data_IF_247853522111
#
_entry.id   IF_247853522111
#
_cell.length_a   1.000
_cell.length_b   1.000
_cell.length_c   1.000
_cell.angle_alpha   90.00
_cell.angle_beta   90.00
_cell.angle_gamma   90.00
#
_symmetry.space_group_name_H-M   'P 1'
#
loop_
_entity.id
_entity.type
_entity.pdbx_description
1 polymer ?
#
# COMPACT_ATOMS: atom_id res chain seq x y z
N UNK A 1 1.73 10.23 21.26
CA UNK A 1 1.84 9.61 20.11
C UNK A 1 1.13 10.09 19.08
N UNK A 2 1.68 10.34 17.90
CA UNK A 2 0.32 11.02 16.74
C UNK A 2 1.35 9.90 15.50
N UNK A 3 0.70 9.24 14.88
CA UNK A 3 0.72 8.40 13.35
C UNK A 3 -0.07 9.26 12.11
N UNK A 4 0.14 8.18 11.22
CA UNK A 4 -0.47 9.15 9.72
C UNK A 4 -0.99 7.79 9.40
N UNK A 5 -1.55 7.37 8.40
CA UNK A 5 -1.97 6.39 7.14
C UNK A 5 -1.88 7.35 6.26
N UNK A 6 -0.88 6.93 5.57
CA UNK A 6 -0.57 8.11 3.80
C UNK A 6 -1.00 6.99 3.00
N UNK A 7 -1.74 7.44 2.08
CA UNK A 7 -2.25 6.88 0.81
C UNK A 7 -2.17 8.14 -0.10
N UNK A 8 -2.33 7.41 -1.59
CA UNK A 8 -2.21 8.20 -2.86
C UNK A 8 -3.81 7.71 -3.53
N UNK A 9 -4.20 8.41 -3.86
CA UNK A 9 -5.46 8.48 -4.77
C UNK A 9 -5.47 9.22 -6.58
N UNK A 10 -6.29 8.44 -6.91
CA UNK A 10 -6.48 9.28 -8.24
C UNK A 10 -8.00 9.45 -8.38
N UNK A 11 -8.34 10.10 -9.09
CA UNK A 11 -9.97 10.00 -9.72
C UNK A 11 -10.40 8.69 -10.70
N UNK A 12 -9.78 8.06 -10.20
CA UNK A 12 -10.66 6.39 -10.28
C UNK A 12 -11.99 5.93 -9.57
N UNK A 13 -12.94 5.49 -10.02
CA UNK A 13 -14.07 4.81 -9.18
C UNK A 13 -13.58 3.73 -8.17
N UNK A 14 -12.85 2.90 -8.71
CA UNK A 14 -12.34 1.81 -7.88
C UNK A 14 -11.48 2.15 -6.98
N UNK A 15 -10.87 2.92 -7.43
CA UNK A 15 -9.60 3.49 -5.78
C UNK A 15 -10.44 4.60 -5.21
N UNK A 16 -11.74 5.11 -5.56
CA UNK A 16 -12.79 5.85 -4.09
C UNK A 16 -13.17 5.00 -3.98
N UNK A 17 -13.98 3.92 -4.41
CA UNK A 17 -14.47 2.71 -3.33
C UNK A 17 -13.39 2.08 -2.26
N UNK A 18 -12.12 2.07 -2.93
CA UNK A 18 -10.96 1.03 -2.01
C UNK A 18 -10.97 2.13 -1.20
N UNK A 19 -10.32 3.50 -1.04
CA UNK A 19 -10.44 3.98 -0.01
C UNK A 19 -11.61 4.34 0.79
N UNK A 20 -12.56 4.38 0.40
CA UNK A 20 -13.63 4.51 1.40
C UNK A 20 -13.77 3.35 2.40
N UNK A 21 -13.60 2.40 2.02
CA UNK A 21 -13.25 1.25 3.05
C UNK A 21 -12.41 1.08 3.92
N UNK A 22 -11.10 1.23 3.16
CA UNK A 22 -9.67 2.23 4.21
C UNK A 22 -10.23 3.05 5.68
N UNK A 23 -11.26 4.16 4.75
CA UNK A 23 -11.40 5.22 5.43
C UNK A 23 -12.67 4.89 6.62
N UNK A 24 -13.56 3.54 6.27
CA UNK A 24 -14.79 3.12 7.13
C UNK A 24 -14.08 2.42 7.99
N UNK A 25 -12.80 1.52 7.41
CA UNK A 25 -12.27 0.77 9.07
C UNK A 25 -11.82 1.39 9.83
N UNK A 26 -10.91 2.77 9.42
CA UNK A 26 -10.53 3.62 10.72
C UNK A 26 -11.40 4.18 11.55
N UNK A 27 -12.33 4.52 10.82
CA UNK A 27 -14.08 5.38 11.54
C UNK A 27 -14.55 4.01 12.65
N UNK A 28 -14.44 2.98 11.98
CA UNK A 28 -15.19 1.85 13.03
C UNK A 28 -14.56 1.06 14.02
N UNK A 29 -13.08 1.34 14.03
CA UNK A 29 -12.24 1.02 14.99
C UNK A 29 -11.90 2.25 15.99
N UNK A 30 -12.31 3.11 15.89
CA UNK A 30 -12.71 4.57 16.24
C UNK A 30 -10.96 4.75 17.20
N UNK A 31 -10.55 4.79 16.12
CA UNK A 31 -8.94 5.19 16.47
C UNK A 31 -8.81 6.78 16.70
N UNK A 32 -7.87 6.94 18.39
CA UNK A 32 -7.80 8.69 18.50
C UNK A 32 -6.59 8.96 18.27
N UNK A 33 -5.29 8.59 17.41
CA UNK A 33 -3.89 8.71 17.59
C UNK A 33 -3.36 8.54 16.04
N UNK A 34 -4.77 8.33 15.02
CA UNK A 34 -4.27 8.28 13.91
C UNK A 34 -4.85 9.06 12.55
N UNK A 35 -3.94 10.02 11.79
CA UNK A 35 -4.96 10.64 10.81
C UNK A 35 -4.72 9.61 9.61
N UNK A 36 -5.91 10.16 8.90
CA UNK A 36 -5.69 9.97 7.50
C UNK A 36 -5.24 11.03 6.53
N UNK A 37 -3.42 10.75 6.32
CA UNK A 37 -2.93 11.71 4.95
C UNK A 37 -3.44 11.10 3.14
N UNK A 38 -4.13 12.09 2.57
CA UNK A 38 -4.48 11.87 1.69
C UNK A 38 -3.42 12.71 0.46
N UNK A 39 -3.12 12.15 -0.61
CA UNK A 39 -1.88 12.63 -1.65
C UNK A 39 -2.96 11.94 -2.98
N UNK A 40 -3.39 13.70 -3.59
CA UNK A 40 -4.45 12.89 -4.90
C UNK A 40 -4.44 13.68 -6.01
N UNK A 41 -4.84 13.49 -6.64
CA UNK A 41 -5.47 14.57 -7.85
C UNK A 41 -6.96 15.37 -7.51
N UNK A 42 -6.64 16.76 -7.97
CA UNK A 42 -7.28 17.48 -7.07
C UNK A 42 -9.18 16.94 -7.07
N UNK A 43 -9.22 16.22 -8.49
CA UNK A 43 -10.73 15.90 -8.63
C UNK A 43 -11.10 14.49 -7.85
N UNK A 44 -9.99 14.11 -7.54
CA UNK A 44 -9.82 12.96 -6.55
C UNK A 44 -10.30 13.18 -5.00
N UNK A 45 -9.31 14.53 -4.53
CA UNK A 45 -10.02 15.19 -3.10
C UNK A 45 -10.73 16.14 -2.86
N UNK A 46 -11.85 16.09 -3.82
CA UNK A 46 -12.99 16.47 -3.88
C UNK A 46 -14.18 15.61 -3.47
N UNK A 47 -13.37 14.12 -3.42
CA UNK A 47 -14.36 13.11 -3.11
C UNK A 47 -14.02 12.32 -1.87
N UNK A 48 -13.21 12.96 -1.18
CA UNK A 48 -12.33 12.69 0.46
C UNK A 48 -13.15 13.06 1.08
N UNK A 49 -13.45 12.30 1.89
CA UNK A 49 -13.87 13.18 3.21
C UNK A 49 -13.38 14.49 4.32
N UNK A 50 -13.96 15.23 4.67
CA UNK A 50 -13.55 16.40 5.31
C UNK A 50 -12.72 16.04 6.55
N UNK A 51 -12.36 15.46 7.33
CA UNK A 51 -11.73 15.00 8.12
C UNK A 51 -10.42 14.40 8.20
N UNK A 52 -10.58 14.10 6.49
CA UNK A 52 -8.89 13.68 5.88
C UNK A 52 -8.06 14.48 5.73
N UNK A 53 -6.93 14.52 6.26
CA UNK A 53 -5.86 15.33 5.51
C UNK A 53 -5.44 15.39 3.90
N UNK A 54 -5.64 16.39 3.25
CA UNK A 54 -5.53 16.13 2.13
C UNK A 54 -4.46 17.37 1.67
N UNK A 55 -3.57 16.49 0.61
CA UNK A 55 -2.90 17.24 -0.41
C UNK A 55 -2.88 17.50 -1.51
N UNK A 56 -3.39 18.08 -2.81
CA UNK A 56 -2.77 18.15 -4.05
C UNK A 56 -1.83 17.62 -4.47
N UNK A 57 -1.25 16.58 -5.44
CA UNK A 57 -0.34 15.43 -6.15
C UNK A 57 -0.65 15.86 -7.30
N UNK A 58 0.89 16.12 -8.28
CA UNK A 58 0.31 16.15 -9.76
C UNK A 58 1.37 14.79 -10.19
N UNK A 59 0.64 13.66 -10.80
CA UNK A 59 1.34 12.63 -11.15
C UNK A 59 2.63 13.34 -12.17
N UNK A 60 3.94 13.19 -11.48
CA UNK A 60 5.05 13.07 -12.70
C UNK A 60 5.17 12.40 -13.92
N UNK A 61 5.06 13.47 -14.66
CA UNK A 61 5.06 13.00 -16.35
C UNK A 61 6.60 12.43 -17.02
N UNK A 62 7.72 13.15 -16.25
CA UNK A 62 8.84 12.34 -16.66
C UNK A 62 9.46 11.02 -15.72
N UNK A 63 10.17 10.37 -16.08
CA UNK A 63 10.34 10.18 -17.52
C UNK A 63 8.96 9.45 -18.37
N UNK A 64 8.73 9.17 -19.37
CA UNK A 64 7.41 8.88 -20.16
C UNK A 64 7.34 8.02 -19.82
N UNK A 65 8.03 7.08 -19.11
CA UNK A 65 7.21 5.27 -18.57
C UNK A 65 6.49 5.75 -17.23
N UNK A 66 6.94 6.81 -16.55
CA UNK A 66 5.81 7.01 -15.68
C UNK A 66 4.34 6.97 -15.71
N UNK A 67 4.27 7.74 -17.28
CA UNK A 67 2.34 7.64 -17.56
C UNK A 67 1.84 6.48 -17.66
N UNK A 68 2.60 5.46 -18.31
CA UNK A 68 2.38 4.30 -18.42
C UNK A 68 2.33 3.47 -16.91
N UNK A 69 2.68 3.70 -16.03
CA UNK A 69 3.11 3.11 -14.25
C UNK A 69 2.69 3.95 -13.78
N UNK A 70 1.05 4.42 -13.26
CA UNK A 70 0.66 4.22 -12.11
C UNK A 70 0.84 4.27 -10.79
N UNK A 71 1.34 3.09 -10.19
CA UNK A 71 1.91 2.74 -9.42
C UNK A 71 3.12 3.56 -8.89
N UNK A 72 3.84 4.02 -9.47
CA UNK A 72 4.23 5.04 -9.36
C UNK A 72 4.19 6.54 -8.11
N UNK A 73 2.74 6.85 -8.96
CA UNK A 73 2.45 8.04 -8.24
C UNK A 73 2.48 7.96 -6.57
N UNK A 74 1.76 6.40 -5.97
CA UNK A 74 2.34 6.20 -4.68
C UNK A 74 3.54 6.54 -4.06
N UNK A 75 4.36 6.05 -4.80
CA UNK A 75 5.78 6.70 -4.27
C UNK A 75 6.18 8.24 -3.85
N UNK A 76 5.87 8.76 -5.65
CA UNK A 76 6.79 9.77 -5.70
C UNK A 76 5.86 11.05 -4.39
N UNK A 77 4.31 10.49 -4.20
CA UNK A 77 3.59 11.89 -3.37
C UNK A 77 4.47 12.03 -1.98
N UNK A 78 5.47 11.07 -1.76
CA UNK A 78 6.26 11.05 -0.43
C UNK A 78 7.69 12.61 -0.84
N UNK A 79 7.97 12.53 -1.90
CA UNK A 79 9.00 12.81 -2.23
C UNK A 79 8.80 14.85 -2.32
N UNK A 80 8.01 14.97 -2.30
CA UNK A 80 7.25 16.98 -2.26
C UNK A 80 7.90 17.71 -1.50
N UNK A 81 7.85 18.95 -1.11
CA UNK A 81 7.43 19.88 -0.06
C UNK A 81 6.25 19.46 0.56
N UNK A 82 5.19 18.65 0.14
CA UNK A 82 3.72 18.83 0.27
C UNK A 82 4.34 17.29 1.69
N UNK A 83 5.17 16.79 1.39
CA UNK A 83 4.79 15.84 2.24
C UNK A 83 5.83 16.19 2.98
N UNK A 84 6.70 17.66 3.68
CA UNK A 84 7.23 17.74 4.47
C UNK A 84 6.12 17.90 5.78
N UNK A 85 4.67 17.68 5.97
CA UNK A 85 3.71 17.76 6.76
C UNK A 85 3.56 16.35 7.34
N UNK A 86 4.36 15.27 6.83
CA UNK A 86 4.68 14.25 7.58
C UNK A 86 5.44 14.25 8.49
N UNK A 87 6.41 14.97 8.42
CA UNK A 87 7.54 14.97 9.68
C UNK A 87 6.55 15.19 11.04
N UNK A 88 5.57 15.96 11.52
CA UNK A 88 4.72 16.34 12.36
C UNK A 88 4.68 14.81 12.99
N UNK A 89 4.77 13.79 12.35
CA UNK A 89 4.27 12.25 12.61
C UNK A 89 5.09 11.76 13.52
N UNK A 90 4.95 10.87 14.70
CA UNK A 90 6.02 9.96 15.38
C UNK A 90 6.28 8.50 14.15
N UNK A 91 5.44 8.25 13.78
CA UNK A 91 5.16 7.07 12.71
C UNK A 91 4.13 7.51 11.48
N UNK A 92 4.84 6.79 10.46
CA UNK A 92 3.39 7.04 9.18
C UNK A 92 3.79 5.29 8.82
N UNK A 93 2.04 5.11 8.38
CA UNK A 93 1.64 3.90 7.54
C UNK A 93 2.00 4.13 6.15
N UNK A 94 3.12 3.96 5.14
CA UNK A 94 3.16 4.12 3.55
C UNK A 94 1.77 2.53 3.09
N UNK A 95 0.81 3.00 2.69
CA UNK A 95 0.09 1.81 2.06
C UNK A 95 -0.69 2.51 0.57
N UNK A 96 -1.62 0.85 0.60
CA UNK A 96 -1.84 1.31 -0.74
C UNK A 96 -4.02 1.54 -0.38
N UNK A 97 -4.52 1.64 -1.04
CA UNK A 97 -6.11 2.13 -0.78
C UNK A 97 -7.10 1.48 -0.27
N UNK A 98 -6.27 0.07 -1.26
CA UNK A 98 -7.01 -1.89 -0.61
C UNK A 98 -6.92 -2.30 0.76
N UNK A 99 -6.93 -1.43 1.23
CA UNK A 99 -6.61 -2.35 2.87
C UNK A 99 -7.90 -1.61 3.66
N UNK A 100 -7.76 -2.30 4.70
CA UNK A 100 -8.60 -2.53 6.00
C UNK A 100 -7.62 -2.47 7.32
N UNK A 101 -8.41 -1.54 8.29
CA UNK A 101 -7.78 -1.65 9.57
C UNK A 101 -8.78 -2.64 10.06
N UNK A 102 -8.06 -3.29 11.23
CA UNK A 102 -9.13 -3.85 12.36
C UNK A 102 -8.49 -3.49 13.36
N UNK A 103 -9.58 -3.82 14.62
CA UNK A 103 -9.42 -3.15 16.19
C UNK A 103 -8.11 -3.65 16.66
N UNK A 104 -7.06 -4.61 16.22
CA UNK A 104 -5.56 -4.73 16.20
C UNK A 104 -4.84 -3.57 16.42
N UNK A 105 -5.19 -3.04 15.07
CA UNK A 105 -4.43 -1.27 14.85
C UNK A 105 -4.51 -0.64 16.09
N UNK A 106 -4.93 -0.44 16.86
CA UNK A 106 -5.16 0.57 17.34
C UNK A 106 -3.63 0.35 19.18
N UNK A 107 -3.29 -0.74 18.95
CA UNK A 107 -2.52 -1.56 20.16
C UNK A 107 -0.98 -1.69 18.98
N UNK A 108 -1.01 -1.28 17.77
CA UNK A 108 -0.09 -1.92 16.66
C UNK A 108 1.15 -0.54 16.70
N UNK A 109 1.73 -0.87 17.28
CA UNK A 109 3.50 0.70 16.73
C UNK A 109 4.46 -0.35 16.37
N UNK A 110 5.57 0.15 15.41
CA UNK A 110 6.26 -0.24 15.40
C UNK A 110 7.57 0.30 15.91
N UNK A 111 8.48 -1.23 15.96
CA UNK A 111 9.87 -0.78 17.09
C UNK A 111 10.97 -0.35 16.34
N UNK A 112 10.92 -0.67 14.77
CA UNK A 112 11.75 -0.11 13.80
C UNK A 112 10.92 -0.20 12.36
N UNK A 113 11.84 -0.29 11.89
CA UNK A 113 11.18 -0.14 10.06
C UNK A 113 10.62 -1.73 9.96
N UNK A 114 8.78 -1.39 9.43
CA UNK A 114 8.18 -2.68 9.68
C UNK A 114 7.67 -2.56 8.27
N UNK A 115 7.71 -3.70 8.09
CA UNK A 115 6.60 -3.83 6.17
C UNK A 115 5.91 -5.16 6.27
N UNK A 116 5.04 -5.08 5.53
CA UNK A 116 4.20 -6.60 5.42
C UNK A 116 5.37 -7.72 4.34
N UNK A 117 4.47 -8.60 3.97
CA UNK A 117 4.92 -9.81 3.06
C UNK A 117 4.36 -9.20 1.81
N UNK A 118 5.41 -9.37 0.43
CA UNK A 118 4.53 -9.51 -0.51
C UNK A 118 4.90 -10.86 -0.97
N UNK A 119 4.44 -10.73 -2.71
CA UNK A 119 4.58 -11.97 -3.07
C UNK A 119 5.00 -11.84 -4.50
N UNK A 120 6.25 -11.56 -5.26
CA UNK A 120 6.61 -11.18 -6.85
C UNK A 120 7.93 -11.83 -7.15
N UNK A 121 8.42 -12.47 -5.97
CA UNK A 121 9.92 -13.34 -6.19
C UNK A 121 9.26 -14.71 -6.04
N UNK A 122 9.18 -15.47 -7.39
CA UNK A 122 8.72 -16.74 -7.55
C UNK A 122 9.70 -17.51 -8.31
N UNK A 123 10.88 -17.14 -9.02
CA UNK A 123 11.96 -17.96 -9.44
C UNK A 123 13.15 -17.51 -8.90
N UNK A 124 14.43 -17.95 -8.70
CA UNK A 124 16.06 -17.85 -8.90
C UNK A 124 16.12 -16.64 -9.78
N UNK A 125 15.76 -16.47 -10.98
CA UNK A 125 15.96 -15.86 -12.03
C UNK A 125 15.41 -14.12 -11.78
N UNK A 126 14.01 -13.90 -10.86
CA UNK A 126 13.66 -12.61 -10.63
C UNK A 126 14.68 -12.13 -9.54
N UNK A 127 15.01 -12.95 -8.53
CA UNK A 127 15.87 -13.09 -7.70
C UNK A 127 17.50 -12.41 -8.14
N UNK A 128 17.80 -13.13 -8.97
CA UNK A 128 19.24 -12.89 -10.02
C UNK A 128 18.76 -11.67 -10.41
N UNK A 129 18.18 -11.39 -11.17
CA UNK A 129 17.45 -10.10 -11.43
C UNK A 129 17.80 -9.29 -10.55
N UNK A 130 17.13 -8.69 -9.78
CA UNK A 130 16.80 -8.15 -8.35
C UNK A 130 18.41 -7.37 -7.90
N UNK A 131 19.35 -8.98 -7.79
CA UNK A 131 20.16 -8.79 -7.35
C UNK A 131 21.67 -8.44 -8.61
N UNK A 132 21.27 -8.62 -9.50
CA UNK A 132 22.39 -8.00 -10.88
C UNK A 132 22.16 -6.56 -10.34
N UNK A 133 20.48 -5.92 -10.93
CA UNK A 133 20.27 -4.64 -10.67
C UNK A 133 21.07 -3.78 -9.63
N UNK A 134 20.69 -4.20 -8.56
CA UNK A 134 21.34 -3.70 -7.21
C UNK A 134 22.92 -3.86 -7.59
N UNK A 135 23.45 -4.47 -7.76
CA UNK A 135 25.00 -4.62 -8.10
C UNK A 135 25.60 -3.41 -9.42
N UNK A 136 24.41 -3.28 -10.32
CA UNK A 136 24.91 -2.44 -11.58
C UNK A 136 24.97 -1.06 -11.34
N UNK A 137 23.40 -0.55 -10.00
CA UNK A 137 23.83 0.76 -9.46
C UNK A 137 23.91 0.93 -8.26
N UNK A 138 24.69 0.09 -7.91
CA UNK A 138 26.31 0.45 -6.70
C UNK A 138 25.57 0.23 -5.63
N UNK A 139 23.87 -0.41 -5.38
CA UNK A 139 23.36 -0.71 -4.49
C UNK A 139 23.53 -2.31 -3.46
N UNK A 140 23.36 -1.93 -2.11
CA UNK A 140 23.64 -2.78 -1.09
C UNK A 140 22.72 -3.81 -1.33
N UNK A 141 22.23 -4.93 -1.73
CA UNK A 141 21.57 -6.34 -1.59
C UNK A 141 21.64 -7.17 -0.66
N UNK A 142 20.70 -7.14 0.36
CA UNK A 142 21.45 -8.43 1.60
C UNK A 142 20.70 -9.60 1.48
N UNK A 143 19.94 -9.70 0.22
CA UNK A 143 19.34 -11.18 0.15
C UNK A 143 17.62 -11.14 0.94
N UNK A 144 17.29 -9.76 1.37
CA UNK A 144 15.34 -9.85 1.65
C UNK A 144 14.95 -9.80 0.58
N UNK A 145 14.02 -10.76 0.29
CA UNK A 145 12.96 -10.69 -0.67
C UNK A 145 11.92 -11.05 -0.47
N UNK A 146 11.18 -10.38 -0.93
CA UNK A 146 9.45 -10.41 -1.13
C UNK A 146 8.62 -9.29 0.50
N UNK A 147 9.33 -7.99 0.38
CA UNK A 147 9.09 -7.10 1.25
C UNK A 147 7.84 -6.32 0.68
N UNK A 148 6.77 -6.31 1.09
CA UNK A 148 5.86 -6.27 1.25
C UNK A 148 5.43 -4.32 0.69
N UNK A 149 4.33 -4.10 0.43
CA UNK A 149 4.37 -2.93 -0.39
C UNK A 149 3.95 -1.59 0.68
N UNK A 150 3.43 -2.15 2.11
CA UNK A 150 3.32 -1.80 3.01
C UNK A 150 4.55 -1.27 4.20
N UNK A 151 4.89 -0.01 4.78
CA UNK A 151 6.07 0.45 4.96
C UNK A 151 5.62 1.34 6.07
N UNK A 152 6.16 0.81 7.46
CA UNK A 152 5.55 1.45 9.25
C UNK A 152 6.57 1.74 9.50
N UNK A 153 6.89 2.86 9.75
CA UNK A 153 7.92 3.51 10.75
C UNK A 153 8.18 4.87 10.69
N UNK A 154 9.69 5.36 10.89
CA UNK A 154 9.62 6.97 10.78
C UNK A 154 9.32 7.50 9.32
N UNK A 155 8.87 9.07 9.28
CA UNK A 155 8.34 9.51 8.28
C UNK A 155 9.58 9.85 7.45
N UNK A 156 11.01 10.22 7.83
CA UNK A 156 12.63 10.66 7.36
C UNK A 156 12.87 9.13 6.67
N UNK A 157 12.55 7.81 7.24
CA UNK A 157 13.56 6.63 6.68
C UNK A 157 12.26 6.16 5.86
N UNK A 158 11.43 6.55 5.80
CA UNK A 158 10.08 5.99 5.07
C UNK A 158 10.45 6.94 3.48
N UNK A 159 10.45 8.08 3.95
CA UNK A 159 10.55 9.18 2.71
C UNK A 159 11.93 9.18 1.96
N UNK A 160 12.90 8.73 2.61
CA UNK A 160 14.38 8.16 2.26
C UNK A 160 14.36 6.72 1.49
N UNK A 161 13.29 5.73 1.68
CA UNK A 161 13.73 4.71 0.76
C UNK A 161 12.26 4.93 -0.37
N UNK A 162 11.39 5.94 -0.05
CA UNK A 162 10.41 5.92 -1.22
C UNK A 162 11.44 6.51 -2.52
N UNK A 163 12.45 7.96 -2.18
CA UNK A 163 12.82 8.39 -2.57
C UNK A 163 13.97 7.77 -3.68
N UNK A 164 14.51 6.92 -2.74
CA UNK A 164 15.97 5.43 -3.82
C UNK A 164 14.96 4.73 -4.65
N UNK A 165 13.10 4.28 -4.02
CA UNK A 165 12.51 3.58 -4.74
C UNK A 165 12.45 3.81 -6.19
N UNK A 166 11.63 5.66 -6.26
CA UNK A 166 11.75 5.91 -7.24
C UNK A 166 12.60 6.02 -8.10
N UNK A 167 14.36 6.58 -8.31
CA UNK A 167 15.20 6.09 -8.71
C UNK A 167 15.88 4.93 -9.10
N UNK A 168 15.48 3.87 -8.66
CA UNK A 168 15.29 2.37 -9.24
C UNK A 168 14.68 1.77 -10.05
N UNK A 169 13.11 3.04 -9.28
CA UNK A 169 11.54 2.07 -10.51
C UNK A 169 12.26 3.06 -12.14
N UNK A 170 12.18 4.53 -12.10
CA UNK A 170 12.39 5.06 -13.27
C UNK A 170 14.10 4.11 -13.77
N UNK A 171 15.15 3.38 -13.35
CA UNK A 171 16.31 2.71 -14.24
C UNK A 171 15.54 1.64 -14.65
N UNK A 172 14.73 0.40 -13.88
CA UNK A 172 13.61 -0.53 -14.48
C UNK A 172 12.62 0.07 -15.57
N UNK A 173 12.34 1.30 -15.40
CA UNK A 173 11.02 1.23 -16.26
C UNK A 173 11.82 1.95 -17.67
N UNK A 174 13.07 2.63 -17.79
CA UNK A 174 13.37 3.19 -19.01
C UNK A 174 14.66 2.18 -19.42
N UNK A 175 15.14 1.04 -18.66
CA UNK A 175 16.15 0.36 -18.96
C UNK A 175 16.14 -1.37 -18.94
N UNK A 176 15.46 -1.56 -18.22
CA UNK A 176 15.18 -3.32 -17.96
C UNK A 176 13.40 -3.46 -18.98
N UNK A 177 12.78 -2.48 -18.92
CA UNK A 177 11.47 -2.93 -19.38
C UNK A 177 10.89 -2.18 -20.32
N UNK A 178 12.26 -1.44 -21.10
CA UNK A 178 12.09 -0.25 -22.21
C UNK A 178 11.32 -1.26 -23.43
N UNK A 179 11.58 -2.41 -23.88
CA UNK A 179 11.22 -2.67 -24.73
C UNK A 179 10.57 -4.21 -24.23
N UNK A 180 10.07 -4.66 -23.50
CA UNK A 180 9.52 -5.57 -22.64
C UNK A 180 8.38 -5.36 -21.48
N UNK A 181 7.35 -5.69 -21.30
CA UNK A 181 6.76 -5.78 -19.98
C UNK A 181 6.96 -6.91 -18.91
N UNK A 182 8.07 -7.93 -19.86
CA UNK A 182 7.82 -9.44 -19.10
C UNK A 182 7.10 -10.25 -19.18
N UNK A 183 7.01 -10.97 -18.14
CA UNK A 183 5.88 -12.37 -18.10
C UNK A 183 5.81 -12.22 -16.19
N UNK A 184 4.64 -12.50 -15.73
CA UNK A 184 3.96 -12.76 -14.73
C UNK A 184 3.45 -14.07 -14.62
N UNK A 185 4.11 -14.98 -13.60
CA UNK A 185 4.71 -14.86 -11.92
C UNK A 185 6.16 -14.46 -12.36
N UNK A 186 6.68 -14.21 -13.55
CA UNK A 186 8.16 -14.32 -13.41
C UNK A 186 8.67 -12.45 -13.34
N UNK A 187 9.92 -12.05 -14.07
CA UNK A 187 10.03 -10.57 -14.06
C UNK A 187 9.39 -10.06 -14.84
N UNK A 188 8.82 -9.20 -14.12
CA UNK A 188 7.51 -8.39 -14.73
C UNK A 188 7.34 -7.11 -14.26
N UNK A 189 6.73 -6.20 -15.20
CA UNK A 189 7.01 -4.61 -15.27
C UNK A 189 6.05 -4.13 -14.20
N UNK A 190 4.54 -4.70 -14.02
CA UNK A 190 3.26 -4.35 -12.83
C UNK A 190 3.73 -4.67 -11.69
N UNK A 191 4.76 -5.35 -10.96
CA UNK A 191 5.62 -4.63 -9.85
C UNK A 191 6.82 -4.61 -9.63
N UNK A 192 7.32 -3.32 -10.80
CA UNK A 192 8.42 -2.52 -10.77
C UNK A 192 8.91 -1.63 -8.98
N UNK A 193 7.10 -1.19 -8.64
CA UNK A 193 7.26 -0.29 -7.33
C UNK A 193 7.76 -1.47 -6.23
N UNK A 194 7.53 -2.54 -6.15
CA UNK A 194 8.00 -4.02 -5.50
C UNK A 194 9.34 -4.25 -5.49
N UNK A 195 10.01 -4.44 -7.04
CA UNK A 195 11.17 -4.21 -7.04
C UNK A 195 12.63 -3.51 -6.36
N UNK A 196 11.23 -2.46 -6.79
CA UNK A 196 12.70 -0.71 -6.72
C UNK A 196 12.74 -0.16 -4.90
N UNK A 197 10.97 -0.40 -4.14
CA UNK A 197 11.14 -0.68 -3.26
C UNK A 197 12.05 -1.45 -2.20
N UNK A 198 11.94 -2.94 -2.55
CA UNK A 198 12.95 -3.70 -2.18
C UNK A 198 14.41 -3.62 -2.23
N UNK A 199 14.97 -3.38 -3.21
CA UNK A 199 16.55 -2.62 -3.18
C UNK A 199 16.41 -1.49 -2.81
N UNK A 200 15.82 -0.50 -2.26
CA UNK A 200 16.33 0.56 -1.47
C UNK A 200 15.77 0.69 -0.13
N UNK A 201 15.06 -0.43 0.11
CA UNK A 201 15.08 -0.98 2.19
C UNK A 201 16.49 -2.04 2.19
N UNK A 202 16.56 -2.61 1.14
CA UNK A 202 18.00 -3.74 1.50
C UNK A 202 19.05 -2.73 1.47
N UNK A 203 19.31 -1.74 0.90
CA UNK A 203 20.50 -0.90 0.80
C UNK A 203 20.50 0.34 1.87
N UNK A 204 19.09 0.75 2.17
CA UNK A 204 19.15 1.22 3.36
C UNK A 204 18.83 1.49 4.53
N UNK A 205 18.12 0.70 4.70
CA UNK A 205 17.50 0.36 6.67
C UNK A 205 18.14 -1.22 7.01
N UNK A 206 19.29 -0.66 7.65
CA UNK A 206 20.11 -1.96 8.35
C UNK A 206 19.44 -2.76 9.49
N UNK A 207 17.79 -2.47 9.87
CA UNK A 207 17.09 -3.75 10.40
C UNK A 207 15.96 -2.97 10.30
N UNK A 208 15.41 -4.64 9.08
CA UNK A 208 14.23 -4.59 9.07
C UNK A 208 12.89 -5.01 9.60
N UNK A 209 12.09 -5.02 9.87
CA UNK A 209 11.33 -6.49 10.65
C UNK A 209 9.96 -6.53 9.20
N UNK A 210 10.08 -8.05 9.06
CA UNK A 210 8.92 -8.44 7.82
C UNK A 210 7.86 -9.10 9.07
N UNK A 211 6.35 -8.16 9.09
CA UNK A 211 5.48 -8.69 10.44
C UNK A 211 4.15 -9.17 8.87
N UNK A 212 5.04 -10.54 8.75
CA UNK A 212 3.42 -11.10 7.27
C UNK A 212 1.92 -11.24 8.15
N UNK A 213 2.38 -11.25 9.24
CA UNK A 213 0.87 -11.79 10.18
C UNK A 213 0.30 -10.54 10.39
N UNK A 214 0.85 -9.40 10.40
CA UNK A 214 0.33 -7.98 10.54
C UNK A 214 0.09 -6.86 9.73
N UNK A 215 0.95 -6.78 9.29
CA UNK A 215 0.95 -6.29 7.80
C UNK A 215 0.58 -6.92 6.02
N UNK A 216 -0.17 -6.25 5.62
CA UNK A 216 -0.41 -7.10 4.02
C UNK A 216 -0.94 -8.60 4.64
N UNK A 217 -2.05 -8.49 5.25
CA UNK A 217 -2.60 -10.13 5.77
C UNK A 217 -3.54 -9.62 4.77
N UNK A 218 -4.31 -11.20 4.52
CA UNK A 218 -4.61 -11.65 3.31
C UNK A 218 -6.54 -11.37 3.69
N UNK A 219 -7.05 -10.72 3.00
CA UNK A 219 -8.25 -9.79 2.94
C UNK A 219 -9.24 -11.71 3.12
N UNK A 220 -8.98 -12.62 1.96
CA UNK A 220 -10.12 -13.77 2.05
C UNK A 220 -9.62 -14.38 3.40
N UNK A 221 -9.15 -14.06 4.35
CA UNK A 221 -8.06 -15.51 5.07
C UNK A 221 -9.49 -15.82 6.54
N UNK A 222 -9.60 -16.82 6.40
CA UNK A 222 -9.90 -17.61 7.80
C UNK A 222 -10.11 -17.17 9.15
N UNK A 223 -8.85 -16.23 9.39
CA UNK A 223 -8.51 -16.45 10.93
C UNK A 223 -9.50 -15.30 11.20
N UNK A 224 -9.23 -14.77 12.91
CA UNK A 224 -9.39 -14.17 13.60
C UNK A 224 -9.17 -12.93 13.24
N UNK A 225 -9.77 -11.59 13.32
CA UNK A 225 -9.00 -10.40 12.98
C UNK A 225 -7.82 -9.71 14.22
N UNK A 226 -8.20 -10.48 15.36
CA UNK A 226 -7.28 -10.29 16.53
C UNK A 226 -5.74 -10.63 15.67
N UNK A 227 -4.68 -9.65 16.42
CA UNK A 227 -3.67 -9.79 15.82
C UNK A 227 -3.40 -9.50 14.04
N UNK A 228 -4.63 -9.37 13.56
CA UNK A 228 -3.98 -8.60 12.18
C UNK A 228 -4.34 -7.24 11.75
N UNK A 229 -3.96 -6.17 12.61
CA UNK A 229 -3.76 -4.61 12.28
C UNK A 229 -3.90 -4.42 10.95
N UNK A 230 -3.75 -5.07 9.80
CA UNK A 230 -3.38 -4.38 8.49
C UNK A 230 -3.47 -5.32 7.43
N UNK A 231 -5.31 -5.37 6.65
CA UNK A 231 -5.70 -6.08 6.00
C UNK A 231 -5.46 -5.63 4.50
N UNK A 232 -5.03 -6.55 3.55
CA UNK A 232 -4.59 -5.88 1.74
C UNK A 232 -5.84 -6.82 1.10
N UNK A 233 -6.22 -6.28 0.15
CA UNK A 233 -6.73 -6.88 -1.02
C UNK A 233 -6.29 -7.37 -1.93
N UNK A 234 -5.56 -8.92 -1.81
CA UNK A 234 -4.64 -9.04 -2.97
C UNK A 234 -6.25 -9.71 -4.50
N UNK A 235 -5.50 -9.68 -5.61
CA UNK A 235 -6.03 -10.15 -6.60
C UNK A 235 -6.26 -11.38 -6.56
N UNK A 236 -7.89 -11.61 -6.51
CA UNK A 236 -8.48 -13.27 -6.30
C UNK A 236 -10.56 -12.86 -6.22
N UNK A 237 -11.11 -13.89 -6.67
CA UNK A 237 -12.25 -13.61 -6.29
C UNK A 237 -12.92 -14.24 -5.42
N UNK A 238 -12.22 -15.27 -4.48
CA UNK A 238 -12.32 -15.11 -3.07
C UNK A 238 -13.15 -14.12 -2.07
N UNK A 239 -13.80 -14.45 -1.13
CA UNK A 239 -14.38 -13.78 -0.58
C UNK A 239 -13.44 -13.46 0.29
N UNK A 240 -13.11 -11.76 1.32
CA UNK A 240 -13.18 -10.70 0.63
C UNK A 240 -12.43 -10.03 -0.86
N UNK A 241 -13.11 -9.88 -2.01
CA UNK A 241 -12.48 -9.61 -2.81
C UNK A 241 -12.87 -8.11 -3.61
N UNK A 242 -11.99 -7.16 -4.12
CA UNK A 242 -11.96 -6.00 -4.04
C UNK A 242 -12.37 -5.57 -5.21
N UNK A 243 -12.74 -6.65 -6.37
CA UNK A 243 -13.33 -6.84 -7.93
C UNK A 243 -14.43 -7.15 -7.70
N UNK A 244 -14.81 -8.21 -7.16
CA UNK A 244 -16.33 -8.53 -6.78
C UNK A 244 -17.37 -7.60 -6.33
N UNK A 245 -16.36 -6.98 -5.25
CA UNK A 245 -17.16 -5.87 -4.47
C UNK A 245 -17.63 -4.51 -5.17
N UNK A 246 -16.60 -4.19 -6.16
CA UNK A 246 -17.00 -3.08 -7.09
C UNK A 246 -17.84 -2.79 -7.91
N UNK A 247 -17.76 -4.82 -8.47
CA UNK A 247 -19.33 -5.17 -8.95
C UNK A 247 -20.11 -5.17 -8.63
N UNK A 248 -20.44 -5.14 -7.68
CA UNK A 248 -21.87 -5.15 -6.59
C UNK A 248 -22.24 -6.70 -6.36
N UNK A 249 -21.23 -7.27 -6.50
CA UNK A 249 -21.41 -9.05 -6.69
C UNK A 249 -21.81 -9.27 -4.95
N UNK A 250 -21.76 -8.48 -3.88
CA UNK A 250 -21.80 -9.04 -2.43
C UNK A 250 -22.84 -7.67 -1.93
N UNK A 251 -23.71 -7.40 -2.99
CA UNK A 251 -24.89 -6.06 -2.57
C UNK A 251 -26.27 -7.08 -2.09
N UNK A 252 -26.51 -8.59 -2.14
CA UNK A 252 -27.54 -9.14 -1.66
C UNK A 252 -27.44 -9.29 -0.31
N UNK A 253 -25.96 -9.15 0.19
CA UNK A 253 -25.32 -9.93 1.62
C UNK A 253 -25.83 -8.76 2.81
N UNK A 254 -26.64 -9.34 3.67
CA UNK A 254 -27.18 -8.35 4.90
C UNK A 254 -25.82 -8.74 5.95
N UNK A 255 -25.79 -7.20 6.22
CA UNK A 255 -24.58 -7.46 7.41
C UNK A 255 -24.72 -7.76 8.55
N UNK A 256 -25.76 -8.11 9.03
CA UNK A 256 -26.03 -9.02 10.65
C UNK A 256 -26.06 -10.39 10.35
N UNK A 257 -25.76 -10.80 8.84
CA UNK A 257 -25.40 -12.21 9.41
C UNK A 257 -23.77 -12.68 8.39
N UNK A 258 -23.19 -11.84 8.74
CA UNK A 258 -21.47 -11.69 9.00
C UNK A 258 -20.78 -11.68 10.13
N UNK A 259 -19.92 -12.41 10.52
CA UNK A 259 -19.44 -12.73 11.47
C UNK A 259 -17.83 -12.07 11.51
N UNK A 260 -18.07 -10.76 12.05
CA UNK A 260 -16.93 -9.37 12.07
C UNK A 260 -15.32 -10.32 12.44
N UNK A 261 -15.62 -10.83 13.60
CA UNK A 261 -14.35 -11.83 14.32
C UNK A 261 -13.43 -12.37 13.35
N UNK A 262 -14.20 -13.09 11.86
CA UNK A 262 -13.10 -13.28 11.13
C UNK A 262 -12.84 -12.43 9.94
N UNK A 263 -11.74 -12.15 9.18
CA UNK A 263 -11.18 -11.12 8.55
C UNK A 263 -11.78 -11.62 7.40
N UNK A 264 -12.06 -12.11 5.89
CA UNK A 264 -13.16 -11.90 5.11
C UNK A 264 -14.62 -11.40 5.53
N UNK A 265 -15.51 -12.17 6.73
CA UNK A 265 -16.64 -11.27 6.76
C UNK A 265 -16.55 -9.82 7.13
N UNK A 266 -15.23 -9.39 8.32
CA UNK A 266 -14.61 -7.96 8.67
C UNK A 266 -14.64 -7.27 7.57
N UNK A 267 -13.91 -7.60 6.13
CA UNK A 267 -13.70 -6.86 5.33
C UNK A 267 -15.01 -6.43 4.44
N UNK A 268 -15.83 -7.62 4.10
CA UNK A 268 -17.13 -7.41 3.81
C UNK A 268 -18.01 -6.74 4.66
N UNK A 269 -18.20 -6.73 5.89
CA UNK A 269 -18.80 -5.77 6.51
C UNK A 269 -18.42 -4.41 6.42
N UNK A 270 -16.86 -3.62 6.76
CA UNK A 270 -17.13 -2.88 6.36
C UNK A 270 -16.81 -2.18 4.79
N UNK A 271 -16.86 -3.55 4.21
CA UNK A 271 -17.00 -2.95 2.66
C UNK A 271 -18.73 -2.50 2.12
N UNK A 272 -19.28 -3.06 2.93
CA UNK A 272 -20.71 -2.63 3.27
C UNK A 272 -21.27 -1.64 3.62
N UNK A 273 -20.61 -1.06 4.82
CA UNK A 273 -20.77 -0.05 5.22
C UNK A 273 -20.34 1.55 5.08
N UNK A 274 -19.34 1.03 3.96
CA UNK A 274 -18.64 2.08 3.34
C UNK A 274 -19.84 2.44 2.18
N UNK A 275 -20.58 1.95 1.98
CA UNK A 275 -21.63 2.51 0.70
C UNK A 275 -22.46 3.52 1.56
N UNK A 276 -22.78 3.36 2.60
CA UNK A 276 -23.81 4.51 3.71
C UNK A 276 -22.92 5.49 3.82
N UNK A 277 -21.51 5.71 4.08
CA UNK A 277 -20.85 7.02 3.90
C UNK A 277 -20.75 7.46 2.86
N UNK A 278 -21.08 6.97 1.16
CA UNK A 278 -20.90 7.37 0.39
C UNK A 278 -22.07 8.55 -0.38
N UNK A 279 -23.14 8.30 0.26
CA UNK A 279 -24.41 8.80 -0.05
C UNK A 279 -25.60 9.65 0.65
#
# INVERSE_FOLDING_TARGET
MRRAIVVFVEDKRDLIVQFMCLYTSLKFINNKDTDIVVFGTEEALEKIPDDCLKYTFVPPSKPEEFNNYPYINSLCCLLGNEADVLDKYDFILRSDVDTFLTPSWNEFFPEKYTVGKGAYVFTDEVKEKITSISNQLKLNHRGLHNLGSTHYGKPNQIRSVCKLAVEVAEHLLTTEFRYTEGEWPGWYRGVTTMYSCEIAMNHLVSDIKVEAGKLDFDSTSQNFTTGHPHIHCWHTDELFSKFQFSDGNYDHIQRNQLKIEYVRDYCLYIALLSKEIVY
#
